data_IF_133973065709
#
_entry.id   IF_133973065709
#
_cell.length_a   1.000
_cell.length_b   1.000
_cell.length_c   1.000
_cell.angle_alpha   90.00
_cell.angle_beta   90.00
_cell.angle_gamma   90.00
#
_symmetry.space_group_name_H-M   'P 1'
#
loop_
_entity.id
_entity.type
_entity.pdbx_description
1 polymer ?
#
# COMPACT_ATOMS: atom_id res chain seq x y z
N UNK A 1 23.63 3.44 -1.64
CA UNK A 1 22.92 3.94 -3.12
C UNK A 1 21.44 4.15 -2.64
N UNK A 2 21.42 5.59 -3.50
CA UNK A 2 19.74 5.58 -4.07
C UNK A 2 19.19 4.93 -4.93
N UNK A 3 17.74 5.51 -4.40
CA UNK A 3 16.29 4.73 -5.34
C UNK A 3 16.95 4.55 -7.08
N UNK A 4 17.51 5.63 -7.35
CA UNK A 4 18.19 5.28 -9.09
C UNK A 4 19.23 4.57 -9.37
N UNK A 5 19.82 4.56 -8.53
CA UNK A 5 21.17 3.32 -8.73
C UNK A 5 20.52 2.01 -8.33
N UNK A 6 19.73 2.15 -7.45
CA UNK A 6 19.42 0.24 -6.78
C UNK A 6 18.42 0.02 -7.92
N UNK A 7 17.41 0.89 -8.59
CA UNK A 7 16.85 0.27 -9.69
C UNK A 7 17.27 0.07 -11.07
N UNK A 8 18.89 0.85 -11.66
CA UNK A 8 19.66 0.89 -12.51
C UNK A 8 19.90 -0.71 -12.30
N UNK A 9 20.77 -1.21 -11.11
CA UNK A 9 21.58 -2.05 -10.96
C UNK A 9 20.76 -3.58 -11.00
N UNK A 10 19.46 -3.29 -10.52
CA UNK A 10 18.01 -4.10 -11.12
C UNK A 10 17.94 -4.54 -12.55
N UNK A 11 17.77 -3.89 -13.19
CA UNK A 11 17.35 -3.89 -14.44
C UNK A 11 19.00 -4.52 -15.22
N UNK A 12 20.15 -4.13 -14.89
CA UNK A 12 21.13 -4.74 -15.66
C UNK A 12 21.26 -5.88 -14.92
N UNK A 13 20.44 -6.58 -13.84
CA UNK A 13 20.58 -8.00 -13.23
C UNK A 13 19.51 -8.67 -14.87
N UNK A 14 18.06 -8.21 -15.01
CA UNK A 14 16.91 -8.55 -15.43
C UNK A 14 17.32 -8.93 -16.79
N UNK A 15 18.59 -7.91 -17.74
CA UNK A 15 19.06 -7.83 -18.90
C UNK A 15 19.53 -9.54 -19.19
N UNK A 16 20.09 -9.74 -18.30
CA UNK A 16 20.83 -10.96 -18.56
C UNK A 16 20.49 -12.27 -17.86
N UNK A 17 19.51 -12.29 -17.66
CA UNK A 17 18.62 -13.85 -16.87
C UNK A 17 17.97 -14.21 -18.09
N UNK A 18 17.87 -15.63 -18.18
CA UNK A 18 16.64 -16.75 -18.75
C UNK A 18 15.25 -16.17 -18.60
N UNK A 19 14.54 -16.54 -19.61
CA UNK A 19 13.36 -16.65 -19.53
C UNK A 19 12.58 -17.23 -18.00
N UNK A 20 12.79 -18.25 -17.72
CA UNK A 20 12.39 -18.95 -16.73
C UNK A 20 12.74 -18.42 -15.12
N UNK A 21 14.33 -17.76 -15.55
CA UNK A 21 14.68 -16.69 -13.93
C UNK A 21 13.67 -15.34 -14.13
N UNK A 22 13.45 -14.80 -15.46
CA UNK A 22 12.66 -13.81 -15.04
C UNK A 22 11.09 -13.84 -14.68
N UNK A 23 10.71 -15.31 -14.83
CA UNK A 23 9.40 -15.27 -14.16
C UNK A 23 9.51 -15.49 -12.86
N UNK A 24 10.76 -16.22 -12.47
CA UNK A 24 10.51 -16.47 -11.08
C UNK A 24 11.16 -15.06 -10.02
N UNK A 25 11.34 -14.57 -11.30
CA UNK A 25 11.86 -12.59 -10.62
C UNK A 25 10.26 -12.25 -10.17
N UNK A 26 9.68 -11.98 -11.38
CA UNK A 26 8.51 -11.53 -11.81
C UNK A 26 7.32 -11.72 -10.94
N UNK A 27 7.59 -13.24 -10.08
CA UNK A 27 6.58 -13.73 -8.73
C UNK A 27 7.18 -13.25 -7.75
N UNK A 28 8.57 -13.15 -7.70
CA UNK A 28 8.88 -12.73 -6.48
C UNK A 28 8.52 -10.99 -6.27
N UNK A 29 8.95 -10.43 -7.16
CA UNK A 29 8.47 -8.45 -6.96
C UNK A 29 6.75 -8.65 -6.91
N UNK A 30 5.73 -9.14 -7.71
CA UNK A 30 4.31 -9.66 -7.27
C UNK A 30 4.41 -9.59 -5.40
N UNK A 31 5.23 -10.26 -5.16
CA UNK A 31 4.88 -10.76 -3.38
C UNK A 31 5.31 -10.18 -2.72
N UNK A 32 6.37 -8.97 -2.90
CA UNK A 32 6.95 -7.88 -2.36
C UNK A 32 5.96 -6.81 -2.49
N UNK A 33 5.20 -6.43 -3.61
CA UNK A 33 3.96 -5.23 -4.02
C UNK A 33 3.15 -5.50 -3.04
N UNK A 34 2.82 -6.59 -2.84
CA UNK A 34 1.79 -7.15 -2.39
C UNK A 34 2.07 -7.04 -0.55
N UNK A 35 3.19 -7.89 -0.12
CA UNK A 35 3.98 -7.45 1.18
C UNK A 35 3.94 -5.79 1.57
N UNK A 36 4.42 -4.89 0.63
CA UNK A 36 4.29 -3.32 0.89
C UNK A 36 3.02 -2.68 1.07
N UNK A 37 1.69 -3.63 -0.11
CA UNK A 37 0.43 -3.01 0.54
C UNK A 37 -0.10 -4.22 2.18
N UNK A 38 0.49 -5.03 2.58
CA UNK A 38 0.41 -5.93 3.35
C UNK A 38 0.88 -4.89 4.71
N UNK A 39 2.04 -4.85 4.82
CA UNK A 39 2.67 -3.90 5.98
C UNK A 39 2.12 -2.62 6.37
N UNK A 40 1.56 -1.96 5.47
CA UNK A 40 0.63 -0.67 5.88
C UNK A 40 -0.95 -1.40 6.35
N UNK A 41 -0.95 -2.39 5.85
CA UNK A 41 -2.74 -3.02 6.52
C UNK A 41 -2.48 -3.44 7.51
N UNK A 42 -1.16 -3.67 8.11
CA UNK A 42 -0.87 -5.07 9.46
C UNK A 42 -0.67 -3.76 10.51
N UNK A 43 -0.37 -2.73 10.22
CA UNK A 43 -0.19 -1.42 10.89
C UNK A 43 -1.45 -0.87 11.43
N UNK A 44 -2.64 -0.78 10.50
CA UNK A 44 -3.92 -0.80 10.77
C UNK A 44 -4.79 -1.77 11.67
N UNK A 45 -4.50 -2.93 11.41
CA UNK A 45 -4.83 -4.22 12.01
C UNK A 45 -4.63 -4.73 13.55
N UNK A 46 -3.34 -4.04 13.72
CA UNK A 46 -2.51 -3.71 15.00
C UNK A 46 -3.48 -2.43 16.35
N UNK A 47 -4.30 -2.03 15.39
CA UNK A 47 -4.89 -0.56 16.38
C UNK A 47 -6.13 -1.01 16.90
N UNK A 48 -5.99 -1.43 18.06
CA UNK A 48 -7.37 -1.64 18.88
C UNK A 48 -8.56 -1.45 18.34
N UNK A 49 -9.77 -1.85 18.21
CA UNK A 49 -11.16 -1.59 17.76
C UNK A 49 -11.34 -0.73 16.00
N UNK A 50 -10.21 -0.69 15.67
CA UNK A 50 -9.75 -0.47 14.09
C UNK A 50 -11.45 -0.83 13.33
N UNK A 51 -11.35 -2.59 13.30
CA UNK A 51 -12.44 -3.19 12.17
C UNK A 51 -13.76 -2.55 12.61
N UNK A 52 -14.11 -2.45 14.26
CA UNK A 52 -15.11 -2.06 14.11
C UNK A 52 -15.47 -0.64 14.02
N UNK A 53 -14.51 0.48 14.24
CA UNK A 53 -14.82 1.67 13.90
C UNK A 53 -14.26 1.67 11.97
N UNK A 54 -13.86 1.05 11.67
CA UNK A 54 -13.31 1.10 10.17
C UNK A 54 -15.16 0.76 9.69
N UNK A 55 -15.93 -0.28 9.45
CA UNK A 55 -17.22 -0.42 9.59
C UNK A 55 -18.40 0.42 9.84
N UNK A 56 -17.76 1.21 10.63
CA UNK A 56 -18.88 1.92 11.65
C UNK A 56 -18.94 3.26 10.76
N UNK A 57 -18.03 3.70 9.98
CA UNK A 57 -17.57 4.84 9.49
C UNK A 57 -18.13 4.33 7.90
N UNK A 58 -17.85 3.10 7.50
CA UNK A 58 -18.44 2.78 5.96
C UNK A 58 -20.38 3.00 5.90
N UNK A 59 -20.96 2.78 7.16
CA UNK A 59 -22.00 3.00 7.53
C UNK A 59 -22.59 4.53 7.67
N UNK A 60 -21.77 5.55 8.17
CA UNK A 60 -21.76 6.41 8.67
C UNK A 60 -21.68 7.15 7.24
N UNK A 61 -20.86 6.71 6.16
CA UNK A 61 -21.06 7.56 5.05
C UNK A 61 -22.05 7.10 4.22
N UNK A 62 -22.52 5.56 4.41
CA UNK A 62 -23.95 5.25 3.39
C UNK A 62 -24.67 5.84 3.53
N UNK A 63 -24.89 6.29 5.52
CA UNK A 63 -26.28 6.86 5.95
C UNK A 63 -26.15 8.36 6.22
N UNK A 64 -25.08 8.92 5.65
CA UNK A 64 -24.83 10.31 4.97
C UNK A 64 -24.40 11.53 6.30
N UNK A 65 -24.13 10.57 7.23
CA UNK A 65 -23.41 10.68 8.38
C UNK A 65 -22.03 11.63 8.30
N UNK A 66 -22.13 12.54 7.34
CA UNK A 66 -20.28 13.19 7.26
C UNK A 66 -20.93 14.87 7.28
N UNK A 67 -18.97 15.41 7.76
CA UNK A 67 -19.54 16.57 7.62
C UNK A 67 -18.71 17.19 6.62
N UNK A 68 -18.93 18.17 6.18
CA UNK A 68 -18.10 19.03 5.18
C UNK A 68 -17.03 19.34 5.76
N UNK A 69 -16.11 19.23 4.81
CA UNK A 69 -14.35 19.45 5.81
C UNK A 69 -14.39 21.04 5.89
N UNK A 70 -14.93 21.77 5.37
CA UNK A 70 -14.54 23.34 5.57
C UNK A 70 -15.68 23.64 6.83
N UNK A 71 -16.64 23.08 6.81
CA UNK A 71 -17.20 23.11 8.36
C UNK A 71 -16.58 22.68 9.54
N UNK A 72 -15.47 22.26 9.61
CA UNK A 72 -14.41 21.39 11.11
C UNK A 72 -13.25 22.04 10.62
N UNK A 73 -12.65 22.68 9.87
CA UNK A 73 -11.18 23.41 9.46
C UNK A 73 -11.67 24.58 10.39
N UNK A 74 -10.87 25.07 11.26
CA UNK A 74 -10.90 26.43 11.33
C UNK A 74 -9.14 27.73 11.06
N UNK A 75 -8.42 27.29 10.74
CA UNK A 75 -7.25 27.80 10.30
C UNK A 75 -6.92 28.44 8.70
N UNK A 76 -9.02 28.58 8.05
CA UNK A 76 -8.57 29.16 6.77
C UNK A 76 -9.24 30.76 7.10
#
# INVERSE_FOLDING_TARGET
MNNTEVRQQINQYLDGLSSERLELVADFLAYLTDKESEDATQELLDIPGFIESFERGKKDIAEGRVKNWRTIRSDV
#
